data_IF_216273879504
#
_entry.id   IF_216273879504
#
_cell.length_a   1.000
_cell.length_b   1.000
_cell.length_c   1.000
_cell.angle_alpha   90.00
_cell.angle_beta   90.00
_cell.angle_gamma   90.00
#
_symmetry.space_group_name_H-M   'P 1'
#
loop_
_entity.id
_entity.type
_entity.pdbx_description
1 polymer ?
#
# COMPACT_ATOMS: atom_id res chain seq x y z
N UNK A 1 58.86 2.61 -21.75
CA UNK A 1 57.92 2.02 -22.56
C UNK A 1 56.17 2.07 -22.31
N UNK A 2 55.67 3.43 -22.14
CA UNK A 2 54.51 3.55 -22.13
C UNK A 2 53.59 4.71 -22.93
N UNK A 3 53.24 3.91 -24.08
CA UNK A 3 52.41 4.37 -24.88
C UNK A 3 51.29 5.20 -24.42
N UNK A 4 51.34 6.57 -24.75
CA UNK A 4 50.27 7.33 -24.90
C UNK A 4 49.16 7.23 -25.80
N UNK A 5 48.20 6.27 -25.76
CA UNK A 5 46.98 6.73 -26.66
C UNK A 5 45.98 7.83 -26.48
N UNK A 6 46.76 8.94 -27.29
CA UNK A 6 45.53 9.85 -27.32
C UNK A 6 44.10 9.50 -27.88
N UNK A 7 43.57 8.96 -27.20
CA UNK A 7 42.11 9.42 -27.53
C UNK A 7 41.27 10.80 -27.82
N UNK A 8 41.61 10.45 -29.47
CA UNK A 8 40.50 11.52 -30.19
C UNK A 8 39.19 11.76 -30.09
N UNK A 9 38.34 12.95 -28.91
CA UNK A 9 37.06 13.10 -28.47
C UNK A 9 36.11 12.62 -29.88
N UNK A 10 35.42 12.36 -29.85
CA UNK A 10 34.31 12.26 -31.41
C UNK A 10 34.04 13.33 -31.88
N UNK A 11 34.02 13.46 -33.24
CA UNK A 11 33.26 14.58 -34.21
C UNK A 11 31.81 14.69 -33.23
N UNK A 12 31.63 16.06 -33.52
CA UNK A 12 30.22 16.75 -32.63
C UNK A 12 28.98 15.66 -33.68
N UNK A 13 29.08 15.67 -34.53
CA UNK A 13 28.23 14.42 -35.47
C UNK A 13 28.37 12.72 -34.61
N UNK A 14 28.98 12.63 -34.46
CA UNK A 14 29.28 11.14 -34.05
C UNK A 14 28.38 10.98 -32.48
N UNK A 15 28.87 12.48 -31.77
CA UNK A 15 28.29 12.44 -30.40
C UNK A 15 26.65 12.53 -30.60
N UNK A 16 26.24 13.31 -31.17
CA UNK A 16 24.51 13.31 -31.50
C UNK A 16 24.57 11.77 -31.67
N UNK A 17 24.82 11.47 -32.61
CA UNK A 17 24.58 9.78 -32.81
C UNK A 17 24.93 9.08 -31.67
N UNK A 18 25.33 8.95 -30.87
CA UNK A 18 25.86 8.37 -29.55
C UNK A 18 24.47 8.92 -29.01
N UNK A 19 24.23 10.08 -28.62
CA UNK A 19 23.24 10.33 -27.79
C UNK A 19 21.73 9.66 -27.96
N UNK A 20 21.44 10.19 -29.40
CA UNK A 20 20.76 9.41 -29.75
C UNK A 20 20.21 8.03 -29.54
N UNK A 21 21.29 7.08 -29.97
CA UNK A 21 21.40 5.55 -30.04
C UNK A 21 20.80 5.32 -28.08
N UNK A 22 22.01 6.35 -27.23
CA UNK A 22 21.48 5.94 -25.74
C UNK A 22 20.02 6.59 -25.37
N UNK A 23 19.70 7.30 -25.57
CA UNK A 23 18.21 7.66 -25.90
C UNK A 23 17.15 6.51 -25.81
N UNK A 24 17.32 5.92 -27.34
CA UNK A 24 16.62 4.83 -27.61
C UNK A 24 17.06 3.44 -26.78
N UNK A 25 17.97 3.31 -26.84
CA UNK A 25 18.24 2.53 -25.80
C UNK A 25 17.70 2.21 -24.30
N UNK A 26 17.60 3.32 -23.94
CA UNK A 26 16.69 3.80 -22.52
C UNK A 26 15.13 3.46 -22.95
N UNK A 27 14.76 3.91 -23.88
CA UNK A 27 13.47 3.72 -23.82
C UNK A 27 12.80 2.32 -24.48
N UNK A 28 13.36 2.05 -24.73
CA UNK A 28 12.73 0.26 -25.47
C UNK A 28 13.18 -0.32 -23.97
N UNK A 29 13.64 -0.36 -22.92
CA UNK A 29 14.02 -1.26 -21.66
C UNK A 29 13.00 -0.42 -20.33
N UNK A 30 12.22 0.23 -20.55
CA UNK A 30 10.81 0.07 -19.97
C UNK A 30 9.78 -0.60 -19.28
N UNK A 31 10.57 -1.86 -18.89
CA UNK A 31 9.05 -3.37 -18.68
C UNK A 31 7.93 -2.18 -18.05
N UNK A 32 6.63 -2.32 -19.02
CA UNK A 32 5.33 -2.17 -18.81
C UNK A 32 4.78 -3.24 -17.39
N UNK A 33 5.32 -2.20 -16.38
CA UNK A 33 4.96 -3.36 -15.25
C UNK A 33 3.51 -3.01 -15.20
N UNK A 34 2.83 -3.96 -15.46
CA UNK A 34 1.29 -4.08 -15.34
C UNK A 34 1.46 -4.95 -13.73
N UNK A 35 1.39 -4.11 -12.75
CA UNK A 35 0.71 -4.05 -11.72
C UNK A 35 -0.09 -4.63 -11.48
N UNK A 36 -0.61 -6.21 -10.98
CA UNK A 36 -2.07 -6.81 -10.86
C UNK A 36 -2.93 -5.58 -10.42
N UNK A 37 -3.73 -4.89 -11.49
CA UNK A 37 -5.04 -4.51 -10.93
C UNK A 37 -6.40 -5.21 -10.57
N UNK A 38 -6.19 -5.85 -9.44
CA UNK A 38 -7.15 -6.95 -9.21
C UNK A 38 -7.33 -6.47 -7.30
N UNK A 39 -8.41 -6.12 -7.55
CA UNK A 39 -8.79 -6.28 -6.08
C UNK A 39 -8.71 -7.49 -5.04
N UNK A 40 -8.24 -7.09 -3.77
CA UNK A 40 -8.01 -7.97 -2.99
C UNK A 40 -9.38 -8.65 -2.36
N UNK A 41 -9.31 -10.27 -2.25
CA UNK A 41 -10.25 -11.13 -2.02
C UNK A 41 -10.79 -10.18 -0.69
N UNK A 42 -10.23 -10.18 0.01
CA UNK A 42 -10.09 -9.27 1.59
C UNK A 42 -9.04 -8.82 2.18
N UNK A 43 -8.80 -7.80 3.39
CA UNK A 43 -7.97 -7.73 4.03
C UNK A 43 -8.18 -8.16 5.42
N UNK A 44 -7.17 -7.74 6.59
CA UNK A 44 -7.19 -7.72 7.55
C UNK A 44 -7.17 -6.41 7.85
N UNK A 45 -8.04 -5.95 9.22
CA UNK A 45 -8.46 -4.81 9.44
C UNK A 45 -8.21 -4.91 11.47
N UNK A 46 -7.65 -3.70 11.54
CA UNK A 46 -7.18 -3.51 13.05
C UNK A 46 -7.42 -1.92 13.60
N UNK A 47 -8.71 -1.76 14.34
CA UNK A 47 -8.47 -0.26 14.96
C UNK A 47 -7.60 0.06 15.78
N UNK A 48 -6.16 -0.81 16.47
CA UNK A 48 -5.26 -0.92 16.62
C UNK A 48 -3.91 0.03 16.11
N UNK A 49 -3.42 1.43 16.48
CA UNK A 49 -2.70 2.12 15.95
C UNK A 49 -1.60 2.34 17.10
N UNK A 50 -1.28 2.02 17.92
CA UNK A 50 -0.38 2.19 18.94
C UNK A 50 0.06 1.24 19.52
N UNK A 51 1.22 1.03 20.63
CA UNK A 51 1.52 0.31 20.99
C UNK A 51 0.47 -0.26 22.40
N UNK A 52 1.05 -1.43 22.74
CA UNK A 52 0.52 -2.44 23.32
C UNK A 52 -0.58 -1.76 24.87
N UNK A 53 0.91 -0.61 25.64
CA UNK A 53 0.75 -0.35 26.87
C UNK A 53 0.52 1.31 26.87
N UNK A 54 -0.11 1.83 25.43
CA UNK A 54 -0.75 2.92 25.46
C UNK A 54 -2.40 3.15 25.58
N UNK A 55 -2.73 4.34 26.01
CA UNK A 55 -4.19 4.11 25.71
C UNK A 55 -4.72 5.21 24.95
N UNK A 56 -6.13 5.11 24.85
CA UNK A 56 -7.44 6.45 24.24
C UNK A 56 -7.24 6.12 22.89
N UNK A 57 -6.74 7.43 22.38
CA UNK A 57 -6.57 7.64 20.61
C UNK A 57 -4.66 7.42 20.56
N UNK A 58 -4.13 7.27 21.23
CA UNK A 58 -2.69 6.66 21.04
C UNK A 58 -2.33 5.46 20.91
N UNK A 59 -3.71 4.25 21.13
CA UNK A 59 -3.85 3.22 20.90
C UNK A 59 -4.65 2.84 19.79
N UNK A 60 -5.67 3.45 19.75
CA UNK A 60 -6.83 3.04 19.19
C UNK A 60 -7.34 4.32 18.32
N UNK A 61 -8.23 4.02 16.69
CA UNK A 61 -8.27 4.57 16.23
C UNK A 61 -9.53 5.48 16.53
N UNK A 62 -9.36 6.66 16.15
CA UNK A 62 -11.01 7.51 16.33
C UNK A 62 -12.35 7.35 15.40
N UNK A 63 -13.46 7.66 15.49
CA UNK A 63 -14.47 7.22 14.59
C UNK A 63 -14.10 8.09 13.04
N UNK A 64 -14.01 9.03 12.70
CA UNK A 64 -13.72 9.67 11.46
C UNK A 64 -12.52 9.40 11.02
N UNK A 65 -11.65 8.51 11.51
CA UNK A 65 -10.20 7.62 10.96
C UNK A 65 -11.18 6.32 10.00
N UNK A 66 -11.56 5.84 10.90
CA UNK A 66 -11.85 4.37 10.88
C UNK A 66 -13.05 4.83 9.70
N UNK A 67 -13.71 5.59 9.78
CA UNK A 67 -14.58 5.96 8.87
C UNK A 67 -13.98 6.28 7.20
N UNK A 68 -12.93 7.08 7.13
CA UNK A 68 -11.94 7.32 6.15
C UNK A 68 -11.69 6.38 5.78
N UNK A 69 -10.89 5.21 6.48
CA UNK A 69 -9.86 3.88 6.70
C UNK A 69 -10.81 3.05 5.60
N UNK A 70 -12.42 3.01 6.09
CA UNK A 70 -13.30 1.84 5.19
C UNK A 70 -13.92 2.39 3.94
N UNK A 71 -13.84 3.85 3.72
CA UNK A 71 -14.22 4.28 2.57
C UNK A 71 -13.09 4.03 1.45
N UNK A 72 -11.59 4.41 1.93
CA UNK A 72 -11.03 4.18 1.06
C UNK A 72 -10.70 2.13 0.56
N UNK A 73 -10.69 1.69 1.67
CA UNK A 73 -10.60 0.41 1.53
C UNK A 73 -11.37 -0.28 0.55
N UNK A 74 -12.81 0.24 0.61
CA UNK A 74 -14.13 -0.08 -0.04
C UNK A 74 -13.64 0.32 -1.39
N UNK A 75 -13.32 1.58 -1.90
CA UNK A 75 -12.93 2.01 -3.63
C UNK A 75 -11.91 1.57 -4.25
N UNK A 76 -10.74 1.28 -2.92
CA UNK A 76 -9.09 0.93 -3.70
C UNK A 76 -9.21 -0.51 -3.92
N UNK A 77 -9.34 -1.09 -2.80
CA UNK A 77 -8.78 -2.36 -2.55
C UNK A 77 -9.65 -3.28 -2.19
N UNK A 78 -10.10 -3.70 -1.56
CA UNK A 78 -11.33 -4.85 -1.76
C UNK A 78 -12.80 -4.63 -1.00
N UNK A 79 -13.77 -5.45 -1.16
CA UNK A 79 -15.12 -5.16 -0.53
C UNK A 79 -15.52 -6.12 0.63
N UNK A 80 -14.10 -6.92 1.07
CA UNK A 80 -14.22 -7.27 2.48
C UNK A 80 -12.94 -6.81 3.54
N UNK A 81 -13.26 -7.15 5.24
CA UNK A 81 -12.61 -6.96 6.10
C UNK A 81 -12.73 -8.13 6.74
N UNK A 82 -11.30 -8.45 7.65
CA UNK A 82 -11.13 -9.26 8.62
C UNK A 82 -11.24 -8.54 9.94
N UNK A 83 -11.84 -8.49 10.91
CA UNK A 83 -11.00 -8.07 12.04
C UNK A 83 -11.04 -9.07 13.28
N UNK A 84 -10.38 -9.62 14.13
CA UNK A 84 -9.71 -10.35 14.95
C UNK A 84 -10.27 -10.27 15.78
N UNK A 85 -10.68 -9.40 16.78
CA UNK A 85 -11.63 -9.24 18.15
C UNK A 85 -12.52 -8.50 17.89
N UNK A 86 -14.20 -8.49 18.22
CA UNK A 86 -15.02 -7.74 18.84
C UNK A 86 -14.93 -6.62 19.72
N UNK A 87 -13.69 -7.20 20.74
CA UNK A 87 -13.89 -5.79 22.08
C UNK A 87 -12.74 -4.99 22.22
N UNK A 88 -11.44 -5.85 21.25
CA UNK A 88 -10.30 -4.59 21.50
C UNK A 88 -10.90 -3.59 20.83
N UNK A 89 -10.42 -1.95 20.78
CA UNK A 89 -10.80 -0.94 20.33
C UNK A 89 -11.91 -0.54 20.72
N UNK A 90 -12.99 -0.97 20.64
CA UNK A 90 -14.69 -1.24 20.36
C UNK A 90 -14.78 -1.09 18.97
N UNK A 91 -13.78 -2.27 18.28
CA UNK A 91 -13.81 -2.53 17.25
C UNK A 91 -15.14 -3.28 16.48
N UNK A 92 -15.37 -4.50 16.95
CA UNK A 92 -17.13 -4.72 17.22
C UNK A 92 -18.18 -4.12 16.86
N UNK A 93 -18.52 -2.59 17.60
CA UNK A 93 -19.27 -1.12 17.58
C UNK A 93 -19.20 -0.82 16.29
N UNK A 94 -17.36 0.09 15.76
CA UNK A 94 -17.44 0.33 15.24
C UNK A 94 -17.98 0.44 13.72
N UNK A 95 -16.72 -1.09 13.59
CA UNK A 95 -17.63 -2.25 12.16
C UNK A 95 -19.03 -2.44 11.95
N UNK A 96 -19.62 -2.69 12.90
CA UNK A 96 -20.82 -3.32 12.85
C UNK A 96 -21.77 -1.74 12.60
N UNK A 97 -21.35 -0.97 13.00
CA UNK A 97 -21.99 0.82 12.42
C UNK A 97 -21.74 1.34 11.21
N UNK A 98 -20.50 0.95 10.81
CA UNK A 98 -20.05 1.64 9.77
C UNK A 98 -19.96 0.98 8.36
N UNK A 99 -19.51 -0.58 8.40
CA UNK A 99 -19.16 -1.23 7.22
C UNK A 99 -20.43 -1.20 6.35
N UNK A 100 -21.80 -1.59 6.86
CA UNK A 100 -23.01 -1.49 6.22
C UNK A 100 -23.12 -0.55 5.14
N UNK A 101 -22.70 0.62 5.66
CA UNK A 101 -22.91 2.17 5.00
C UNK A 101 -22.35 2.20 3.35
N UNK A 102 -21.17 1.50 3.93
CA UNK A 102 -19.83 1.53 2.27
C UNK A 102 -19.78 0.07 1.77
N UNK A 103 -21.23 -0.55 2.10
CA UNK A 103 -21.60 -2.10 1.62
C UNK A 103 -20.24 -2.73 1.73
N UNK A 104 -19.73 -2.81 2.82
CA UNK A 104 -18.29 -3.96 3.18
C UNK A 104 -18.88 -4.91 3.58
N UNK A 105 -18.47 -6.47 3.67
CA UNK A 105 -18.63 -7.11 4.26
C UNK A 105 -17.60 -7.27 5.23
N UNK A 106 -17.98 -7.94 6.20
CA UNK A 106 -16.98 -8.48 7.47
C UNK A 106 -17.17 -9.42 7.65
N UNK A 107 -15.94 -10.37 7.45
CA UNK A 107 -15.70 -11.22 8.60
C UNK A 107 -15.18 -11.13 10.41
N UNK A 108 -16.22 -11.21 10.82
CA UNK A 108 -16.02 -11.05 12.29
C UNK A 108 -15.29 -12.01 13.03
N UNK A 109 -14.29 -11.98 13.50
CA UNK A 109 -13.08 -12.48 14.35
C UNK A 109 -13.24 -12.96 15.45
N UNK A 110 -13.57 -13.95 16.08
CA UNK A 110 -13.43 -13.73 18.32
C UNK A 110 -12.12 -14.24 18.50
N UNK A 111 -11.38 -13.39 19.10
CA UNK A 111 -10.65 -13.66 19.96
C UNK A 111 -10.63 -14.52 21.56
N UNK A 112 -10.57 -16.00 21.67
CA UNK A 112 -10.35 -16.54 22.73
C UNK A 112 -9.43 -16.54 23.68
N UNK A 113 -9.05 -15.83 24.83
CA UNK A 113 -8.24 -16.01 25.59
C UNK A 113 -8.47 -15.29 27.03
N UNK A 114 -7.54 -15.52 28.14
CA UNK A 114 -7.95 -15.03 29.45
C UNK A 114 -8.46 -13.07 29.68
N UNK A 115 -7.56 -12.38 28.87
CA UNK A 115 -8.19 -11.13 28.23
C UNK A 115 -9.36 -10.89 26.85
N UNK A 116 -9.99 -11.82 26.53
CA UNK A 116 -11.18 -11.97 25.70
C UNK A 116 -12.03 -11.04 25.86
#
# INVERSE_FOLDING_TARGET
RLRSTSRSLPSAKMRVVLICAILVSMAVHVPLSHGLNKRLYGINYSLRIGPDWSYGDKRCKQYPAIESDLQQIKEDLTDRIRVFTLNGCGTGRAVLDLAPQYDLQVWLGIWVGPNG
#
